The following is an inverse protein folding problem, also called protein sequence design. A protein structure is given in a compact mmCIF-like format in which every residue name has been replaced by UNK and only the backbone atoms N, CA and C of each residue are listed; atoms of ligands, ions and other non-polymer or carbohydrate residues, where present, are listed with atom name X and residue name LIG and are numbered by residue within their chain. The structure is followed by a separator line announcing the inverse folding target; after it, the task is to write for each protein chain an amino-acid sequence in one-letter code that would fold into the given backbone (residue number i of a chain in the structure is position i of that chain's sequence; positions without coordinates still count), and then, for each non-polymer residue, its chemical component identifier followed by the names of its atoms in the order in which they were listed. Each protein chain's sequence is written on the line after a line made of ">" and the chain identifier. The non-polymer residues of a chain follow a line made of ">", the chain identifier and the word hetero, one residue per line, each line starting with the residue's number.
data_IF_133049382899
#
_entry.id   IF_133049382899
#
_cell.length_a   1.000
_cell.length_b   1.000
_cell.length_c   1.000
_cell.angle_alpha   90.00
_cell.angle_beta   90.00
_cell.angle_gamma   90.00
#
_symmetry.space_group_name_H-M   'P 1'
#
loop_
_entity.id
_entity.type
_entity.pdbx_description
1 polymer ?
#
# COMPACT_ATOMS: atom_id res chain seq x y z
N UNK A 1 34.02 41.89 -22.35
CA UNK A 1 33.00 40.17 -22.55
C UNK A 1 32.89 39.78 -20.95
N UNK A 2 31.79 38.99 -20.64
CA UNK A 2 31.09 38.63 -19.45
C UNK A 2 30.12 37.31 -20.03
N UNK A 3 31.24 36.32 -19.12
CA UNK A 3 31.39 34.75 -19.12
C UNK A 3 29.94 34.31 -19.10
N UNK A 4 29.58 33.29 -20.39
CA UNK A 4 29.13 32.07 -20.12
C UNK A 4 27.30 31.72 -19.27
N UNK A 5 26.65 31.85 -19.62
CA UNK A 5 25.79 31.26 -19.34
C UNK A 5 25.33 29.82 -19.59
N UNK A 6 25.46 28.71 -18.66
CA UNK A 6 25.04 27.43 -18.39
C UNK A 6 23.72 27.61 -17.66
N UNK A 7 22.91 27.14 -18.96
CA UNK A 7 21.48 26.98 -18.74
C UNK A 7 21.69 25.12 -18.52
N UNK A 8 21.52 25.04 -17.06
CA UNK A 8 20.92 23.65 -16.32
C UNK A 8 19.94 23.43 -16.84
N UNK A 9 19.78 22.69 -18.62
CA UNK A 9 18.42 21.79 -18.74
C UNK A 9 17.70 20.96 -17.92
N UNK A 10 16.01 21.86 -17.48
CA UNK A 10 15.38 20.90 -16.48
C UNK A 10 15.83 19.78 -16.34
N UNK A 11 16.39 18.76 -15.68
CA UNK A 11 15.87 17.35 -15.49
C UNK A 11 14.27 17.90 -14.29
N UNK A 12 13.18 17.53 -15.40
CA UNK A 12 12.24 17.10 -14.60
C UNK A 12 12.19 16.28 -13.97
N UNK A 13 12.28 17.20 -12.17
CA UNK A 13 12.16 16.17 -11.16
C UNK A 13 10.99 15.28 -11.59
N UNK A 14 11.13 14.03 -11.88
CA UNK A 14 10.59 12.78 -11.54
C UNK A 14 9.94 12.39 -10.85
N UNK A 15 9.03 13.47 -9.88
CA UNK A 15 8.49 12.95 -8.92
C UNK A 15 8.07 11.49 -8.93
N UNK A 16 8.61 10.73 -8.12
CA UNK A 16 9.11 9.48 -7.58
C UNK A 16 8.08 9.65 -6.50
N UNK A 17 6.63 9.59 -6.97
CA UNK A 17 5.20 9.56 -5.65
C UNK A 17 6.34 8.78 -4.36
N UNK A 18 5.87 9.34 -3.05
CA UNK A 18 6.29 9.06 -2.05
C UNK A 18 5.88 7.60 -1.79
N UNK A 19 4.69 7.27 -2.44
CA UNK A 19 4.03 6.34 -2.43
C UNK A 19 5.00 4.72 -2.65
N UNK A 20 6.22 4.90 -3.40
CA UNK A 20 7.25 3.55 -3.60
C UNK A 20 7.93 3.28 -2.58
N UNK A 21 8.05 4.27 -2.03
CA UNK A 21 9.11 4.08 -0.60
C UNK A 21 7.93 3.55 0.90
N UNK A 22 6.67 3.53 0.54
CA UNK A 22 6.16 2.59 1.52
C UNK A 22 6.13 1.79 1.42
N UNK A 23 5.77 0.78 -0.01
CA UNK A 23 5.56 -0.46 -0.41
C UNK A 23 7.05 -1.27 0.35
N UNK A 24 8.39 -0.48 0.52
CA UNK A 24 9.37 -1.80 1.27
C UNK A 24 8.88 -2.00 3.12
N UNK A 25 8.07 -0.61 3.38
CA UNK A 25 8.18 -0.99 5.03
C UNK A 25 7.50 -2.25 5.79
N UNK A 26 7.95 -2.83 6.31
CA UNK A 26 7.18 -4.51 7.05
C UNK A 26 5.84 -3.53 7.64
N UNK A 27 4.89 -4.67 7.60
CA UNK A 27 3.77 -4.91 8.33
C UNK A 27 3.68 -3.90 9.59
N UNK A 28 2.85 -3.06 9.55
CA UNK A 28 2.71 -1.77 10.96
C UNK A 28 1.77 -1.39 11.17
N UNK A 29 1.41 -1.10 12.29
CA UNK A 29 0.07 -0.02 12.19
C UNK A 29 0.18 1.45 11.18
N UNK A 30 -0.90 1.67 10.57
CA UNK A 30 -0.50 3.01 10.15
C UNK A 30 0.43 2.94 9.26
N UNK A 31 0.83 1.69 8.32
CA UNK A 31 1.88 1.76 7.14
C UNK A 31 1.15 2.13 6.03
N UNK A 32 1.53 2.74 4.98
CA UNK A 32 1.17 3.20 3.71
C UNK A 32 1.66 2.77 2.74
N UNK A 33 0.82 1.38 2.41
CA UNK A 33 0.72 0.63 1.16
C UNK A 33 -0.03 0.90 0.30
N UNK A 34 -0.48 2.09 -0.06
CA UNK A 34 -1.87 2.51 -1.21
C UNK A 34 -0.91 2.60 -2.42
N UNK A 35 -1.66 1.97 -2.88
CA UNK A 35 -1.00 1.60 -4.86
C UNK A 35 0.15 0.67 -4.68
N UNK A 36 0.54 -0.16 -3.77
CA UNK A 36 1.82 -0.90 -3.74
C UNK A 36 1.04 -2.45 -4.66
N UNK A 37 1.95 -3.03 -4.74
CA UNK A 37 1.70 -4.43 -5.18
C UNK A 37 2.18 -5.55 -4.28
N UNK A 38 1.54 -5.98 -3.36
CA UNK A 38 1.50 -7.11 -2.22
C UNK A 38 0.97 -8.67 -2.44
N UNK A 39 0.93 -9.29 -4.06
CA UNK A 39 0.57 -10.16 -4.30
C UNK A 39 1.08 -11.43 -3.56
N UNK A 40 0.75 -12.67 -3.55
CA UNK A 40 0.66 -14.10 -3.02
C UNK A 40 2.18 -13.98 -1.96
N UNK A 41 1.90 -13.02 -1.12
CA UNK A 41 2.35 -12.97 0.38
C UNK A 41 2.03 -13.93 1.28
N UNK A 42 2.72 -14.39 2.06
CA UNK A 42 1.88 -14.48 3.59
C UNK A 42 2.37 -13.64 4.65
N UNK A 43 1.27 -12.39 5.59
CA UNK A 43 1.45 -12.15 6.57
C UNK A 43 -0.26 -12.60 7.57
N UNK A 44 0.33 -13.93 7.97
CA UNK A 44 -0.73 -14.13 8.83
C UNK A 44 -0.41 -13.42 10.27
N UNK A 45 -1.32 -12.73 10.90
CA UNK A 45 -1.16 -12.07 11.71
C UNK A 45 -0.73 -10.71 11.94
N UNK A 46 -0.51 -10.59 10.61
CA UNK A 46 -0.24 -8.91 10.46
C UNK A 46 -0.70 -7.67 11.31
N UNK A 47 0.16 -7.27 11.88
CA UNK A 47 -0.45 -5.78 12.39
C UNK A 47 -0.64 -4.50 11.97
N UNK A 48 -1.89 -4.26 10.85
CA UNK A 48 -2.15 -3.14 10.10
C UNK A 48 -3.34 -2.42 10.63
N UNK A 49 -3.63 -2.13 12.01
CA UNK A 49 -4.40 -1.43 12.23
C UNK A 49 -4.61 0.10 11.36
N UNK A 50 -5.16 0.55 11.09
CA UNK A 50 -5.54 1.92 10.81
C UNK A 50 -4.12 1.99 9.47
N UNK A 51 -4.10 0.63 8.94
CA UNK A 51 -2.99 0.77 7.51
C UNK A 51 -3.57 1.72 6.62
N UNK A 52 -3.03 1.81 5.77
CA UNK A 52 -3.83 2.59 4.20
C UNK A 52 -3.37 1.51 2.92
N UNK A 53 -4.15 0.66 2.47
CA UNK A 53 -4.43 -0.07 1.69
C UNK A 53 -4.82 0.17 0.33
N UNK A 54 -5.40 1.32 0.53
CA UNK A 54 -5.64 1.14 -0.53
C UNK A 54 -5.70 1.17 -1.56
N UNK A 55 -6.07 0.61 -3.08
CA UNK A 55 -5.73 0.35 -4.44
C UNK A 55 -4.66 -0.34 -4.72
N UNK A 56 -4.15 -1.21 -3.32
CA UNK A 56 -2.79 -2.13 -2.47
C UNK A 56 -3.47 -3.75 -3.60
N UNK A 57 -2.72 -3.96 -4.58
CA UNK A 57 -2.94 -5.42 -4.98
C UNK A 57 -2.04 -6.31 -4.11
N UNK A 58 -3.53 -7.06 -3.40
CA UNK A 58 -2.99 -8.54 -2.35
C UNK A 58 -3.82 -9.42 -2.94
N UNK A 59 -3.82 -9.85 -4.17
CA UNK A 59 -4.32 -11.18 -5.25
C UNK A 59 -3.33 -12.22 -4.45
N UNK A 60 -4.19 -13.11 -4.23
CA UNK A 60 -3.66 -14.69 -3.23
C UNK A 60 -2.87 -14.13 -2.12
N UNK A 61 -3.18 -13.39 -1.50
CA UNK A 61 -2.06 -12.85 -0.18
C UNK A 61 -2.74 -13.91 1.15
N UNK A 62 -1.96 -14.23 1.72
CA UNK A 62 -2.67 -14.40 3.17
C UNK A 62 -2.73 -13.40 4.30
N UNK A 63 -3.39 -13.06 4.30
CA UNK A 63 -3.98 -12.05 5.64
C UNK A 63 -4.97 -12.45 6.86
N UNK A 64 -4.72 -14.04 6.97
CA UNK A 64 -5.24 -14.90 7.96
C UNK A 64 -5.01 -14.42 9.22
N UNK A 65 -5.80 -14.51 10.54
CA UNK A 65 -5.97 -13.51 11.76
C UNK A 65 -4.84 -11.98 11.70
N UNK A 66 -5.32 -11.31 10.49
CA UNK A 66 -4.56 -10.32 10.45
C UNK A 66 -5.32 -8.72 11.40
N UNK A 67 -4.47 -8.30 11.76
CA UNK A 67 -5.45 -7.08 12.57
C UNK A 67 -5.71 -5.71 11.73
N UNK A 68 -6.99 -5.88 11.25
CA UNK A 68 -7.13 -4.85 9.81
C UNK A 68 -8.04 -3.45 10.50
N UNK A 69 -8.19 -3.57 11.61
CA UNK A 69 -9.03 -2.32 12.40
C UNK A 69 -8.91 -0.87 12.10
N UNK A 70 -9.89 -0.55 11.25
CA UNK A 70 -9.79 1.05 10.94
C UNK A 70 -8.97 0.87 9.51
N UNK A 71 -8.40 -0.31 9.00
CA UNK A 71 -7.75 -0.01 7.70
C UNK A 71 -8.85 0.55 7.04
N UNK A 72 -8.00 1.04 5.89
CA UNK A 72 -8.59 1.85 4.28
C UNK A 72 -8.25 0.76 3.52
N UNK A 73 -9.03 -0.17 2.79
CA UNK A 73 -8.93 -1.46 1.77
C UNK A 73 -9.65 -0.99 0.72
N UNK A 74 -9.60 0.57 0.89
CA UNK A 74 -11.17 0.99 -0.64
C UNK A 74 -10.29 0.88 -1.78
N UNK A 75 -11.00 0.29 -2.71
CA UNK A 75 -10.60 -0.26 -4.13
C UNK A 75 -9.12 -0.90 -4.55
N UNK A 76 -8.77 -1.97 -2.87
CA UNK A 76 -8.07 -2.99 -3.17
C UNK A 76 -8.40 -4.40 -3.69
N UNK A 77 -7.42 -4.92 -4.61
CA UNK A 77 -7.71 -5.85 -5.02
C UNK A 77 -7.51 -7.09 -3.96
N UNK A 78 -8.29 -7.79 -3.53
CA UNK A 78 -8.47 -9.00 -2.85
C UNK A 78 -8.87 -10.11 -3.49
N UNK A 79 -8.32 -10.59 -5.22
CA UNK A 79 -9.04 -11.70 -5.62
C UNK A 79 -8.01 -12.77 -5.05
N UNK A 80 -8.72 -14.13 -4.72
CA UNK A 80 -7.94 -14.90 -3.91
C UNK A 80 -7.37 -15.03 -2.81
N UNK A 81 -7.60 -13.83 -1.98
CA UNK A 81 -6.50 -13.31 -0.49
C UNK A 81 -7.61 -13.98 0.41
N UNK A 82 -6.53 -14.57 2.12
CA UNK A 82 -7.36 -14.85 2.56
C UNK A 82 -7.86 -14.26 3.65
N UNK A 83 -8.74 -13.70 4.10
CA UNK A 83 -9.17 -13.23 5.58
C UNK A 83 -9.90 -13.68 6.69
N UNK A 84 -9.33 -15.43 6.54
CA UNK A 84 -9.58 -16.04 7.35
C UNK A 84 -9.57 -15.69 9.29
N UNK A 85 -10.41 -15.18 9.72
CA UNK A 85 -10.00 -14.70 11.26
C UNK A 85 -9.16 -13.76 11.57
N UNK A 86 -9.44 -12.63 9.97
CA UNK A 86 -8.79 -11.26 10.42
C UNK A 86 -10.00 -10.49 11.19
N UNK A 87 -9.28 -9.06 11.78
CA UNK A 87 -10.41 -8.68 12.25
C UNK A 87 -10.58 -7.10 11.43
N UNK A 88 -11.35 -6.58 10.95
CA UNK A 88 -11.85 -5.58 10.35
C UNK A 88 -12.79 -4.79 10.84
N UNK A 89 -12.65 -4.33 12.13
CA UNK A 89 -13.41 -3.34 12.85
C UNK A 89 -13.74 -1.99 12.46
N UNK A 90 -14.38 -1.34 11.66
CA UNK A 90 -14.02 -0.48 11.41
C UNK A 90 -13.47 -0.15 10.61
N UNK A 91 -13.16 -0.95 9.48
CA UNK A 91 -11.92 -0.90 8.14
C UNK A 91 -12.98 -0.21 7.10
N UNK A 92 -12.58 0.61 6.29
CA UNK A 92 -13.39 0.63 4.77
C UNK A 92 -13.00 -0.17 4.01
N UNK A 93 -13.98 -0.24 2.88
CA UNK A 93 -13.88 -1.69 1.90
C UNK A 93 -14.87 -1.63 0.64
N UNK A 94 -14.70 0.03 0.60
CA UNK A 94 -15.65 0.12 -0.70
C UNK A 94 -14.94 0.15 -2.06
N UNK A 95 -16.07 -0.71 -2.87
CA UNK A 95 -15.40 -0.91 -3.84
C UNK A 95 -13.75 -2.26 -3.80
N UNK A 96 -13.55 -2.91 -3.01
CA UNK A 96 -12.38 -3.98 -3.23
C UNK A 96 -13.37 -5.49 -4.16
N UNK A 97 -12.00 -5.61 -5.09
CA UNK A 97 -12.19 -6.79 -6.28
C UNK A 97 -12.17 -7.71 -5.47
N UNK A 98 -12.82 -9.05 -5.44
CA UNK A 98 -12.78 -10.26 -5.25
C UNK A 98 -12.76 -11.30 -5.87
#
# INVERSE_FOLDING_TARGET
>A
MKLVIVATIGALALSASPASAGCKTPPKPGVDWSGCSKKLIMLPGAKLKQANLSETDLTSTDLGNAMLDRAILDEANLTRASLKDASLAGASMRKTYG
#
